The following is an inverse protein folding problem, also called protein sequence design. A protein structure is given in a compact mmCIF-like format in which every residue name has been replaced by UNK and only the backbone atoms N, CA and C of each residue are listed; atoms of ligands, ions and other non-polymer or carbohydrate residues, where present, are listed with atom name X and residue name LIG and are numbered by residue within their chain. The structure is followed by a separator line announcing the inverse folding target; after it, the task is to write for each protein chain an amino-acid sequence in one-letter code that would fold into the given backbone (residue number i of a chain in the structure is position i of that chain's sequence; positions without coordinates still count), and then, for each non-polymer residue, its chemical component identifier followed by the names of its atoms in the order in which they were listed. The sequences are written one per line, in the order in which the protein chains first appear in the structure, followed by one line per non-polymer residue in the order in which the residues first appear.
data_IF_662885306969
#
_entry.id   IF_662885306969
#
_cell.length_a   1.000
_cell.length_b   1.000
_cell.length_c   1.000
_cell.angle_alpha   90.00
_cell.angle_beta   90.00
_cell.angle_gamma   90.00
#
_symmetry.space_group_name_H-M   'P 1'
#
loop_
_entity.id
_entity.type
_entity.pdbx_description
1 polymer ?
#
# COMPACT_ATOMS: atom_id res chain seq x y z
N UNK A 1 26.96 -7.96 14.95
CA UNK A 1 26.26 -8.05 14.77
C UNK A 1 25.78 -7.36 13.12
N UNK A 2 25.57 -7.59 12.26
CA UNK A 2 25.23 -7.17 11.07
C UNK A 2 23.99 -6.10 11.27
N UNK A 3 24.22 -4.90 11.20
CA UNK A 3 22.88 -3.57 11.42
C UNK A 3 22.17 -3.92 10.12
N UNK A 4 21.26 -4.89 9.54
CA UNK A 4 20.73 -4.70 8.68
C UNK A 4 19.93 -4.33 8.41
N UNK A 5 19.90 -3.29 7.57
CA UNK A 5 19.60 -1.94 6.98
C UNK A 5 19.29 -2.76 5.40
N UNK A 6 17.88 -3.45 6.25
CA UNK A 6 17.05 -3.64 4.45
C UNK A 6 17.85 -2.58 4.03
N UNK A 7 18.43 -2.55 2.47
CA UNK A 7 18.40 -2.09 1.50
C UNK A 7 17.04 -1.99 1.05
N UNK A 8 16.45 -0.54 1.22
CA UNK A 8 15.23 0.40 0.65
C UNK A 8 15.12 -0.31 -0.65
N UNK A 9 13.93 -1.34 -0.37
CA UNK A 9 13.07 -1.68 -2.01
C UNK A 9 12.89 -0.85 -2.75
N UNK A 10 13.45 -0.19 -3.20
CA UNK A 10 13.09 0.38 -4.10
C UNK A 10 12.77 -0.27 -5.75
N UNK A 11 11.48 -0.45 -6.49
CA UNK A 11 11.28 -0.51 -7.35
C UNK A 11 11.63 0.01 -8.32
N UNK A 12 12.53 -0.64 -8.80
CA UNK A 12 13.64 -0.48 -10.40
C UNK A 12 12.68 -0.22 -11.59
N UNK A 13 11.52 -0.91 -12.13
CA UNK A 13 10.70 0.11 -12.92
C UNK A 13 9.85 1.27 -12.33
N UNK A 14 10.03 2.20 -11.50
CA UNK A 14 9.90 3.39 -11.14
C UNK A 14 10.91 4.26 -12.25
N UNK A 15 12.05 3.56 -12.42
CA UNK A 15 12.93 4.47 -13.53
C UNK A 15 12.15 4.48 -14.76
N UNK A 16 11.94 3.58 -15.31
CA UNK A 16 11.38 3.49 -16.93
C UNK A 16 10.19 4.84 -17.44
N UNK A 17 10.46 5.40 -18.16
CA UNK A 17 9.83 5.83 -19.01
C UNK A 17 7.89 5.63 -18.54
N UNK A 18 7.66 3.66 -18.95
CA UNK A 18 6.67 3.20 -18.94
C UNK A 18 5.40 3.43 -17.57
N UNK A 19 6.52 3.83 -16.14
CA UNK A 19 6.25 4.01 -15.26
C UNK A 19 5.16 5.46 -14.84
N UNK A 20 5.61 6.04 -15.70
CA UNK A 20 5.03 7.81 -15.87
C UNK A 20 3.66 7.74 -16.63
N UNK A 21 3.59 6.74 -17.79
CA UNK A 21 1.92 6.90 -18.31
C UNK A 21 1.12 6.43 -17.46
N UNK A 22 -0.38 7.17 -17.87
CA UNK A 22 -1.05 6.50 -16.74
C UNK A 22 -1.55 5.11 -17.10
N UNK A 23 -2.15 4.51 -16.36
CA UNK A 23 -2.98 2.98 -16.38
C UNK A 23 -4.00 3.51 -17.74
N UNK A 24 -3.93 2.48 -18.65
CA UNK A 24 -5.53 2.12 -19.74
C UNK A 24 -6.77 1.97 -19.02
N UNK A 25 -7.70 2.03 -19.68
CA UNK A 25 -8.85 2.28 -19.10
C UNK A 25 -9.21 0.87 -18.54
N UNK A 26 -8.81 -0.60 -19.31
CA UNK A 26 -9.09 -1.80 -18.93
C UNK A 26 -8.21 -1.92 -17.61
N UNK A 27 -7.00 -1.45 -17.52
CA UNK A 27 -6.32 -1.81 -16.33
C UNK A 27 -6.85 -1.03 -15.07
N UNK A 28 -7.58 -0.11 -15.04
CA UNK A 28 -7.88 0.76 -13.89
C UNK A 28 -8.96 -0.31 -13.61
N UNK A 29 -10.04 -0.45 -14.98
CA UNK A 29 -11.36 -1.42 -14.44
C UNK A 29 -10.91 -2.82 -13.54
N UNK A 30 -9.46 -3.69 -14.00
CA UNK A 30 -9.11 -4.47 -13.44
C UNK A 30 -8.72 -4.50 -11.75
N UNK A 31 -7.75 -3.13 -11.66
CA UNK A 31 -7.45 -2.72 -10.32
C UNK A 31 -8.64 -2.51 -9.62
N UNK A 32 -9.57 -2.12 -9.78
CA UNK A 32 -10.88 -1.72 -9.75
C UNK A 32 -11.46 -2.74 -8.85
N UNK A 33 -11.42 -3.92 -9.34
CA UNK A 33 -11.85 -5.52 -9.02
C UNK A 33 -10.95 -6.03 -8.00
N UNK A 34 -10.06 -5.63 -8.01
CA UNK A 34 -9.03 -6.71 -6.92
C UNK A 34 -9.60 -6.26 -5.23
N UNK A 35 -9.69 -7.50 -4.73
CA UNK A 35 -10.30 -7.52 -3.42
C UNK A 35 -9.12 -8.65 -2.49
N UNK A 36 -8.10 -7.91 -1.66
CA UNK A 36 -7.22 -8.56 -0.76
C UNK A 36 -7.90 -9.49 0.14
N UNK A 37 -9.11 -9.68 -0.06
CA UNK A 37 -9.66 -9.90 1.74
C UNK A 37 -9.73 -11.88 0.86
N UNK A 38 -10.28 -11.86 -0.67
CA UNK A 38 -10.40 -12.89 -1.23
C UNK A 38 -8.99 -13.66 -1.42
N UNK A 39 -7.90 -12.54 -2.13
CA UNK A 39 -6.73 -13.20 -2.17
C UNK A 39 -6.00 -13.82 -1.20
N UNK A 40 -6.28 -13.16 0.02
CA UNK A 40 -5.71 -14.00 1.63
C UNK A 40 -6.52 -15.39 1.76
N UNK A 41 -7.82 -15.59 1.61
CA UNK A 41 -8.73 -16.51 1.89
C UNK A 41 -8.93 -17.51 1.50
N UNK A 42 -8.12 -17.30 -0.55
CA UNK A 42 -7.37 -17.77 -1.60
C UNK A 42 -6.05 -18.70 -1.09
N UNK A 43 -5.18 -18.05 -0.81
CA UNK A 43 -4.28 -18.27 0.11
C UNK A 43 -3.98 -19.69 1.03
N UNK A 44 -5.13 -18.92 2.22
CA UNK A 44 -5.29 -20.40 3.47
C UNK A 44 -6.09 -21.30 2.36
N UNK A 45 -6.69 -20.99 1.86
CA UNK A 45 -7.35 -22.53 0.99
C UNK A 45 -5.88 -23.67 0.48
N UNK A 46 -5.01 -22.79 0.13
CA UNK A 46 -3.97 -23.42 -0.77
C UNK A 46 -3.01 -24.15 0.18
N UNK A 47 -3.40 -23.67 1.83
CA UNK A 47 -2.40 -24.45 2.86
C UNK A 47 -1.59 -23.41 3.26
N UNK A 48 -1.55 -21.69 2.17
CA UNK A 48 -0.18 -20.69 3.04
C UNK A 48 -1.38 -19.83 3.69
N UNK A 49 -1.34 -19.85 5.16
CA UNK A 49 -1.67 -19.13 6.06
C UNK A 49 -0.56 -17.56 6.04
N UNK A 50 -1.25 -16.49 5.95
CA UNK A 50 -0.32 -15.00 6.00
C UNK A 50 -0.24 -14.77 7.31
N UNK A 51 1.16 -13.99 7.77
CA UNK A 51 1.40 -13.56 8.81
C UNK A 51 0.06 -12.65 8.94
N UNK A 52 -0.38 -11.84 9.88
CA UNK A 52 -1.34 -10.75 10.27
C UNK A 52 -0.25 -9.15 9.27
N UNK A 53 0.12 -9.48 10.14
CA UNK A 53 1.61 -8.03 9.30
C UNK A 53 1.45 -8.51 7.67
N UNK A 54 2.38 -9.43 7.33
CA UNK A 54 1.65 -9.34 5.81
C UNK A 54 0.49 -9.03 5.06
N UNK A 55 -0.61 -9.82 5.73
CA UNK A 55 -2.08 -9.45 5.33
C UNK A 55 -1.95 -8.17 5.36
N UNK A 56 -1.82 -7.58 6.38
CA UNK A 56 -2.15 -5.93 6.45
C UNK A 56 -1.43 -5.31 5.60
N UNK A 57 -0.10 -5.38 5.39
CA UNK A 57 0.55 -4.93 4.01
C UNK A 57 -0.51 -5.05 2.78
N UNK A 58 -0.56 -6.23 2.41
CA UNK A 58 -1.28 -6.60 1.08
C UNK A 58 -3.09 -5.73 0.95
N UNK A 59 -3.66 -5.66 1.99
CA UNK A 59 -4.99 -4.78 2.41
C UNK A 59 -4.50 -3.61 1.90
N UNK A 60 -3.54 -2.75 2.59
CA UNK A 60 -2.89 -1.48 2.39
C UNK A 60 -2.53 -1.21 1.03
N UNK A 61 -1.43 -1.64 0.61
CA UNK A 61 -1.25 -1.87 -0.91
C UNK A 61 -2.24 -1.79 -1.87
N UNK A 62 -3.03 -2.29 -1.62
CA UNK A 62 -4.32 -2.60 -2.51
C UNK A 62 -4.98 -1.74 -2.70
N UNK A 63 -5.35 -1.18 -1.25
CA UNK A 63 -6.05 -0.18 -1.38
C UNK A 63 -5.41 1.32 -1.93
N UNK A 64 -4.02 1.54 -1.68
CA UNK A 64 -3.18 2.48 -2.38
C UNK A 64 -3.22 2.20 -3.64
N UNK A 65 -3.03 1.33 -4.38
CA UNK A 65 -3.00 1.15 -5.94
C UNK A 65 -4.63 1.42 -6.34
N UNK A 66 -5.70 1.03 -5.58
CA UNK A 66 -6.97 1.29 -6.00
C UNK A 66 -7.28 2.79 -5.93
N UNK A 67 -7.46 3.30 -4.58
CA UNK A 67 -7.45 4.88 -4.75
C UNK A 67 -6.35 6.01 -5.59
N UNK A 68 -5.40 5.50 -5.87
CA UNK A 68 -4.26 6.08 -6.59
C UNK A 68 -4.63 6.18 -8.29
N UNK A 69 -4.90 4.84 -8.72
CA UNK A 69 -5.25 4.54 -10.09
C UNK A 69 -6.89 5.02 -10.25
N UNK A 70 -7.60 5.75 -9.23
CA UNK A 70 -9.22 5.95 -9.54
C UNK A 70 -8.82 7.47 -10.05
N UNK A 71 -7.84 7.95 -8.69
CA UNK A 71 -7.62 9.44 -8.55
C UNK A 71 -6.67 9.57 -10.59
N UNK A 72 -6.49 8.87 -10.96
CA UNK A 72 -5.64 8.83 -12.23
C UNK A 72 -3.89 9.10 -12.27
N UNK A 73 -3.26 8.61 -10.79
CA UNK A 73 -2.11 8.76 -10.65
C UNK A 73 -1.22 7.93 -11.39
N UNK A 74 -0.16 7.79 -12.03
CA UNK A 74 0.73 7.11 -12.91
C UNK A 74 1.16 5.84 -11.67
N UNK A 75 1.50 4.77 -12.65
CA UNK A 75 2.32 3.81 -11.30
C UNK A 75 3.53 4.08 -10.37
N UNK A 76 4.44 5.34 -11.36
CA UNK A 76 5.64 6.25 -10.89
C UNK A 76 4.93 6.64 -9.27
N UNK A 77 3.80 7.77 -9.76
CA UNK A 77 3.43 8.36 -8.68
C UNK A 77 2.75 7.25 -6.93
N UNK A 78 2.46 6.26 -7.37
CA UNK A 78 1.75 5.29 -6.92
C UNK A 78 3.03 4.57 -5.93
N UNK A 79 3.99 4.00 -6.78
CA UNK A 79 5.39 3.74 -6.56
C UNK A 79 6.53 4.10 -5.16
N UNK A 80 6.52 5.52 -5.64
CA UNK A 80 7.10 6.46 -4.84
C UNK A 80 6.18 6.57 -3.19
N UNK A 81 5.11 6.12 -2.98
CA UNK A 81 4.35 6.40 -2.03
C UNK A 81 4.83 5.61 -1.16
N UNK A 82 4.80 4.61 -1.64
CA UNK A 82 5.41 3.44 -0.93
C UNK A 82 7.17 3.15 -0.26
N UNK A 83 8.11 3.73 -1.58
CA UNK A 83 9.32 3.99 -1.18
C UNK A 83 9.78 4.82 -0.45
N UNK A 84 10.92 4.90 0.26
CA UNK A 84 11.34 5.37 1.66
C UNK A 84 12.12 6.67 0.50
N UNK A 85 12.37 7.79 0.40
CA UNK A 85 13.40 8.82 -0.37
C UNK A 85 14.76 9.08 0.34
N UNK A 86 14.74 8.34 1.64
CA UNK A 86 16.21 7.90 2.48
C UNK A 86 16.09 6.72 3.32
N UNK A 87 16.65 5.75 3.59
CA UNK A 87 16.97 5.04 4.77
C UNK A 87 16.51 5.85 6.41
N UNK A 88 16.31 7.14 6.06
CA UNK A 88 16.12 7.79 7.64
C UNK A 88 14.65 8.08 7.74
N UNK A 89 14.07 8.40 6.43
CA UNK A 89 12.87 9.16 6.74
C UNK A 89 12.08 7.94 5.92
N UNK A 90 11.06 8.01 7.06
CA UNK A 90 9.73 7.07 6.58
C UNK A 90 9.19 7.35 5.08
N UNK A 91 8.99 6.44 4.19
CA UNK A 91 7.58 7.09 3.43
C UNK A 91 6.70 7.28 3.62
N UNK A 92 5.71 8.10 2.42
CA UNK A 92 4.30 8.58 2.69
C UNK A 92 3.63 7.29 3.32
N UNK A 93 3.90 6.01 2.38
CA UNK A 93 2.63 4.90 3.38
C UNK A 93 3.32 4.61 4.65
N UNK A 94 4.30 4.65 5.02
CA UNK A 94 4.90 4.39 6.31
C UNK A 94 4.35 5.34 7.27
N UNK A 95 4.36 6.75 7.09
CA UNK A 95 3.83 7.82 7.60
C UNK A 95 2.16 7.67 7.72
N UNK A 96 1.52 7.24 6.66
CA UNK A 96 0.15 7.13 7.09
C UNK A 96 -0.20 6.34 7.96
N UNK A 97 0.39 4.95 7.78
CA UNK A 97 -0.16 3.51 8.62
C UNK A 97 0.32 4.42 9.91
N UNK A 98 1.45 4.78 10.44
CA UNK A 98 2.07 5.72 11.40
C UNK A 98 0.64 6.44 12.45
N UNK A 99 0.25 7.12 11.34
CA UNK A 99 -0.92 8.03 12.17
C UNK A 99 -2.21 7.53 12.06
N UNK A 100 -2.38 6.34 11.51
CA UNK A 100 -3.17 5.95 11.82
C UNK A 100 -3.23 4.52 13.15
N UNK A 101 -2.06 4.25 13.41
CA UNK A 101 -1.67 3.57 14.36
C UNK A 101 -1.74 4.46 15.72
N UNK A 102 -1.09 6.04 15.98
CA UNK A 102 -1.20 6.95 16.58
C UNK A 102 -2.83 7.34 16.78
N UNK A 103 -3.66 7.56 16.15
CA UNK A 103 -5.73 7.47 16.18
C UNK A 103 -5.93 6.47 16.68
N UNK A 104 -5.22 5.04 16.37
CA UNK A 104 -6.09 4.47 16.93
C UNK A 104 -6.59 3.82 18.99
N UNK A 105 -7.10 3.17 19.19
CA UNK A 105 -7.31 3.04 20.33
C UNK A 105 -7.30 1.77 21.17
N UNK A 106 -6.51 1.52 21.93
CA UNK A 106 -6.96 0.04 22.90
C UNK A 106 -8.16 -0.94 22.46
N UNK A 107 -7.32 -1.71 21.61
CA UNK A 107 -8.38 -3.01 21.18
C UNK A 107 -9.31 -2.25 19.82
N UNK A 108 -8.65 -1.59 19.45
CA UNK A 108 -9.06 -1.43 17.93
C UNK A 108 -9.07 -3.05 16.68
N UNK A 109 -10.21 -3.08 16.34
CA UNK A 109 -10.13 -4.04 15.39
C UNK A 109 -8.99 -3.70 13.90
N UNK A 110 -8.91 -4.72 13.56
CA UNK A 110 -8.34 -4.66 12.36
C UNK A 110 -9.45 -3.84 11.08
N UNK A 111 -10.58 -3.91 10.89
CA UNK A 111 -11.53 -3.36 10.10
C UNK A 111 -11.37 -1.70 9.79
N UNK A 112 -11.91 -1.68 12.01
CA UNK A 112 -11.73 0.06 11.79
C UNK A 112 -10.11 0.54 12.23
N UNK A 113 -8.84 -0.23 12.17
CA UNK A 113 -7.67 0.24 11.56
C UNK A 113 -7.53 0.48 10.11
N UNK A 114 -7.81 -0.59 9.20
CA UNK A 114 -7.91 -0.57 7.87
C UNK A 114 -8.92 1.21 7.39
N UNK A 115 -10.08 1.04 8.32
CA UNK A 115 -10.59 2.15 7.97
C UNK A 115 -10.45 3.66 8.17
N UNK A 116 -9.16 3.75 9.51
CA UNK A 116 -8.60 4.72 9.90
C UNK A 116 -7.34 5.13 8.71
N UNK A 117 -6.92 4.40 8.50
CA UNK A 117 -5.82 4.26 7.18
C UNK A 117 -6.37 4.60 5.79
N UNK A 118 -7.64 4.07 5.43
CA UNK A 118 -8.27 4.65 4.26
C UNK A 118 -8.78 6.12 4.74
N UNK A 119 -8.86 6.70 5.70
CA UNK A 119 -9.33 8.10 5.87
C UNK A 119 -8.16 9.37 5.71
N UNK A 120 -7.13 8.56 6.15
CA UNK A 120 -5.59 9.32 6.35
C UNK A 120 -5.07 8.87 5.18
N UNK A 121 -5.06 8.07 4.54
CA UNK A 121 -4.93 7.77 2.68
C UNK A 121 -5.76 8.97 1.79
N UNK A 122 -7.02 8.73 1.85
CA UNK A 122 -7.76 9.61 1.26
C UNK A 122 -7.07 10.81 1.31
N UNK A 123 -6.79 11.70 2.54
CA UNK A 123 -6.55 13.19 2.67
C UNK A 123 -4.94 13.31 2.19
N UNK A 124 -4.39 12.47 2.49
CA UNK A 124 -3.02 12.45 1.49
C UNK A 124 -2.96 12.40 0.14
N UNK A 125 -4.04 11.74 -1.15
CA UNK A 125 -3.93 11.87 -2.24
C UNK A 125 -4.74 12.90 -2.52
N UNK A 126 -5.30 13.59 -1.98
CA UNK A 126 -6.34 15.15 -1.97
C UNK A 126 -5.14 16.21 -2.14
N UNK A 127 -3.95 16.38 -1.57
CA UNK A 127 -3.43 17.33 -1.36
C UNK A 127 -1.83 17.11 -2.70
#
# INVERSE_FOLDING_TARGET
MDDGIFEDCTFDWLYWPQAKEPYSPDTIEYIKSLNAEEDIKLLKSHGWELPPECARILCISTMLLQKGAEKGLTPFTIGNIMCRETLKKNSAIEQIVQKAEEAALPGTSEAAFLDLVSVIMDNHLES
#
